data_IF_347107478669
#
_entry.id   IF_347107478669
#
_cell.length_a   1.000
_cell.length_b   1.000
_cell.length_c   1.000
_cell.angle_alpha   90.00
_cell.angle_beta   90.00
_cell.angle_gamma   90.00
#
_symmetry.space_group_name_H-M   'P 1'
#
loop_
_entity.id
_entity.type
_entity.pdbx_description
1 polymer ?
#
# COMPACT_ATOMS: atom_id res chain seq x y z
N UNK A 1 -1.31 -20.35 -22.13
CA UNK A 1 -1.38 -18.68 -21.49
C UNK A 1 0.15 -18.09 -21.79
N UNK A 2 0.43 -17.20 -22.07
CA UNK A 2 1.90 -16.33 -22.36
C UNK A 2 2.55 -15.67 -20.93
N UNK A 3 3.05 -16.44 -20.27
CA UNK A 3 3.21 -15.96 -18.85
C UNK A 3 3.50 -14.86 -19.11
N UNK A 4 2.86 -14.04 -18.21
CA UNK A 4 3.52 -12.57 -18.27
C UNK A 4 4.69 -12.17 -17.64
N UNK A 5 5.43 -11.38 -18.64
CA UNK A 5 6.77 -11.36 -18.03
C UNK A 5 6.59 -10.22 -16.76
N UNK A 6 7.15 -10.43 -15.74
CA UNK A 6 6.89 -9.96 -14.23
C UNK A 6 7.55 -8.64 -14.79
N UNK A 7 6.52 -7.85 -13.89
CA UNK A 7 7.03 -5.81 -14.38
C UNK A 7 8.18 -6.01 -13.26
N UNK A 8 9.34 -5.41 -13.52
CA UNK A 8 10.52 -5.05 -12.50
C UNK A 8 9.83 -3.65 -12.01
N UNK A 9 10.28 -3.76 -10.93
CA UNK A 9 10.08 -2.88 -9.81
C UNK A 9 10.90 -2.70 -8.35
N UNK A 10 11.49 -2.02 -8.02
CA UNK A 10 12.43 -1.76 -6.63
C UNK A 10 11.80 -0.27 -5.34
N UNK A 11 12.82 -0.72 -4.64
CA UNK A 11 12.31 0.75 -3.50
C UNK A 11 13.02 1.93 -4.56
N UNK A 12 11.80 2.94 -3.74
CA UNK A 12 11.68 3.99 -4.73
C UNK A 12 10.47 4.28 -5.61
N UNK A 13 10.30 3.23 -6.42
CA UNK A 13 9.01 3.04 -7.37
C UNK A 13 8.00 3.23 -6.92
N UNK A 14 7.38 4.04 -7.29
CA UNK A 14 5.14 4.32 -6.99
C UNK A 14 4.64 3.71 -8.28
N UNK A 15 3.58 3.43 -7.71
CA UNK A 15 2.60 2.20 -8.01
C UNK A 15 1.23 2.79 -8.11
N UNK A 16 0.50 2.47 -9.12
CA UNK A 16 -0.83 2.53 -9.04
C UNK A 16 -1.66 1.52 -8.38
N UNK A 17 -2.70 2.04 -8.00
CA UNK A 17 -3.73 0.96 -7.22
C UNK A 17 -5.04 1.08 -7.83
N UNK A 18 -5.54 -0.29 -8.97
CA UNK A 18 -6.82 -0.11 -9.38
C UNK A 18 -7.84 0.31 -8.21
N UNK A 19 -8.45 0.77 -8.16
CA UNK A 19 -10.01 1.04 -7.67
C UNK A 19 -11.55 0.10 -8.37
N UNK A 20 -12.50 -0.08 -7.11
CA UNK A 20 -13.68 -0.23 -7.70
C UNK A 20 -14.23 0.55 -8.51
N UNK A 21 -13.86 2.03 -8.50
CA UNK A 21 -15.03 2.64 -9.71
C UNK A 21 -14.09 3.24 -10.52
N UNK A 22 -12.62 2.20 -11.22
CA UNK A 22 -12.27 2.96 -12.21
C UNK A 22 -11.15 3.90 -11.91
N UNK A 23 -10.92 4.43 -10.68
CA UNK A 23 -10.06 5.55 -10.13
C UNK A 23 -8.81 4.70 -10.05
N UNK A 24 -7.83 5.50 -9.47
CA UNK A 24 -6.46 4.68 -9.88
C UNK A 24 -6.23 5.42 -7.89
N UNK A 25 -6.03 4.40 -6.90
CA UNK A 25 -4.86 5.38 -5.61
C UNK A 25 -3.33 5.07 -5.90
N UNK A 26 -2.53 5.15 -4.80
CA UNK A 26 -1.04 5.67 -5.61
C UNK A 26 -0.32 4.49 -3.98
N UNK A 27 0.85 4.01 -4.13
CA UNK A 27 1.47 3.85 -3.02
C UNK A 27 3.35 3.79 -3.86
N UNK A 28 4.00 3.61 -2.52
CA UNK A 28 5.26 3.14 -3.20
C UNK A 28 6.26 2.36 -2.57
N UNK A 29 7.15 1.53 -2.84
CA UNK A 29 7.88 0.72 -2.34
C UNK A 29 8.75 1.36 -1.65
N UNK A 30 9.06 1.48 -0.51
CA UNK A 30 9.80 1.46 0.59
C UNK A 30 10.78 0.75 1.12
N UNK A 31 10.97 -0.33 1.10
CA UNK A 31 11.78 -1.47 1.07
C UNK A 31 11.29 -2.57 1.05
N UNK A 32 12.13 -3.38 0.64
CA UNK A 32 12.00 -4.82 -0.15
C UNK A 32 12.54 -5.77 1.09
N UNK A 33 11.67 -6.71 1.46
CA UNK A 33 12.25 -7.53 2.49
C UNK A 33 12.06 -8.97 2.00
N UNK A 34 13.43 -9.60 1.49
CA UNK A 34 13.42 -10.72 0.58
C UNK A 34 13.24 -12.03 1.36
N UNK A 35 13.44 -11.77 2.60
CA UNK A 35 13.16 -13.30 3.32
C UNK A 35 12.13 -13.69 3.61
N UNK A 36 11.12 -12.78 3.49
CA UNK A 36 9.39 -12.79 3.37
C UNK A 36 8.70 -12.80 2.46
N UNK A 37 9.97 -12.44 1.50
CA UNK A 37 9.13 -12.43 0.03
C UNK A 37 7.86 -11.39 0.12
N UNK A 38 8.06 -10.16 0.56
CA UNK A 38 7.08 -9.14 0.83
C UNK A 38 8.08 -7.82 0.51
N UNK A 39 7.27 -6.46 0.38
CA UNK A 39 7.44 -5.12 0.22
C UNK A 39 7.15 -4.64 1.46
N UNK A 40 7.77 -3.51 2.15
CA UNK A 40 7.10 -2.34 2.63
C UNK A 40 6.80 -1.55 1.72
N UNK A 41 5.16 -0.70 1.76
CA UNK A 41 4.18 -0.40 0.93
C UNK A 41 4.11 0.78 1.79
N UNK A 42 4.15 2.52 1.31
CA UNK A 42 3.61 3.13 1.69
C UNK A 42 2.43 3.51 0.69
N UNK A 43 1.35 3.92 1.49
CA UNK A 43 -0.11 4.67 0.66
C UNK A 43 -0.03 5.81 0.76
N UNK A 44 -0.48 6.73 -0.50
CA UNK A 44 -0.79 7.97 0.11
C UNK A 44 -2.58 8.46 -0.42
N UNK A 45 -2.69 9.68 0.60
CA UNK A 45 -3.74 10.40 -0.06
C UNK A 45 -4.31 10.75 -1.31
N UNK A 46 -4.29 10.28 -2.37
CA UNK A 46 -4.21 10.56 -3.66
C UNK A 46 -4.81 9.61 -4.27
N UNK A 47 -5.79 10.36 -5.24
CA UNK A 47 -6.77 9.64 -6.03
C UNK A 47 -6.87 10.26 -7.56
N UNK A 48 -6.40 9.85 -8.89
CA UNK A 48 -6.77 9.80 -9.44
C UNK A 48 -7.58 9.14 -10.86
N UNK A 49 -7.99 10.06 -11.62
CA UNK A 49 -9.41 9.33 -12.36
C UNK A 49 -8.48 8.99 -13.85
N UNK A 50 -7.18 9.38 -14.35
CA UNK A 50 -7.20 8.90 -15.51
C UNK A 50 -5.47 8.19 -15.07
N UNK A 51 -5.56 7.23 -16.05
CA UNK A 51 -4.54 6.32 -15.96
C UNK A 51 -3.32 6.98 -16.75
N UNK A 52 -2.96 7.46 -17.01
CA UNK A 52 -2.13 8.31 -17.38
C UNK A 52 -1.49 9.61 -16.28
N UNK A 53 -2.02 9.43 -15.46
CA UNK A 53 -1.49 10.91 -14.50
C UNK A 53 -0.34 9.74 -12.81
N UNK A 54 0.24 10.83 -13.12
CA UNK A 54 1.39 10.79 -12.18
C UNK A 54 1.56 11.82 -10.78
N UNK A 55 0.88 11.95 -10.09
CA UNK A 55 1.04 13.17 -9.19
C UNK A 55 2.42 13.80 -9.03
N UNK A 56 2.61 14.95 -9.24
CA UNK A 56 3.42 15.74 -9.07
C UNK A 56 4.20 15.97 -7.23
N UNK A 57 3.66 15.65 -6.43
CA UNK A 57 3.24 15.40 -5.37
C UNK A 57 2.68 14.51 -4.65
N UNK A 58 3.05 13.43 -3.66
CA UNK A 58 1.81 12.24 -2.99
C UNK A 58 1.70 12.46 -1.39
N UNK A 59 2.21 14.27 -0.99
CA UNK A 59 2.46 14.21 0.26
C UNK A 59 2.92 12.91 1.02
N UNK A 60 2.16 13.16 3.17
CA UNK A 60 2.77 11.70 3.50
C UNK A 60 1.67 10.74 3.17
N UNK A 61 2.31 9.48 3.48
CA UNK A 61 1.44 8.43 3.43
C UNK A 61 0.34 8.44 4.71
N UNK A 62 -0.51 7.55 4.22
CA UNK A 62 -1.31 7.53 5.49
C UNK A 62 -1.32 6.01 5.98
N UNK A 63 -0.77 5.43 5.41
CA UNK A 63 -0.48 3.87 5.93
C UNK A 63 1.01 3.23 5.15
N UNK A 64 1.78 2.84 6.02
CA UNK A 64 3.03 2.14 5.36
C UNK A 64 2.62 0.68 6.40
N UNK A 65 3.07 -0.30 5.48
CA UNK A 65 2.64 -1.19 5.77
C UNK A 65 3.35 -2.54 4.81
N UNK A 66 3.30 -3.67 5.63
CA UNK A 66 4.44 -4.97 5.06
C UNK A 66 3.20 -5.60 3.80
N UNK A 67 3.44 -5.91 2.91
CA UNK A 67 2.15 -6.33 1.75
C UNK A 67 3.22 -7.63 1.15
N UNK A 68 2.65 -8.23 0.81
CA UNK A 68 2.59 -9.11 -0.12
C UNK A 68 2.61 -9.15 -2.00
N UNK A 69 3.86 -9.10 -2.35
CA UNK A 69 4.30 -8.71 -3.58
C UNK A 69 3.79 -9.28 -4.60
N UNK A 70 2.69 -9.67 -4.52
CA UNK A 70 1.85 -10.56 -6.00
C UNK A 70 1.41 -9.60 -6.88
N UNK A 71 0.52 -8.29 -6.67
CA UNK A 71 -0.12 -7.29 -7.24
C UNK A 71 1.36 -6.44 -7.84
N UNK A 72 2.31 -6.58 -7.40
CA UNK A 72 3.56 -6.03 -8.28
C UNK A 72 4.21 -6.87 -9.26
N UNK A 73 4.26 -8.09 -8.73
CA UNK A 73 4.85 -9.09 -9.56
C UNK A 73 4.25 -9.23 -10.78
N UNK A 74 3.02 -9.38 -10.99
CA UNK A 74 2.02 -9.65 -11.28
C UNK A 74 1.42 -8.18 -12.62
N UNK A 75 1.99 -6.93 -12.31
CA UNK A 75 1.94 -5.55 -12.64
C UNK A 75 0.19 -5.37 -12.89
N UNK A 76 -0.50 -6.02 -12.18
CA UNK A 76 -2.17 -5.83 -11.38
C UNK A 76 -1.74 -4.29 -10.34
N UNK A 77 -0.73 -4.16 -9.88
CA UNK A 77 -0.40 -2.97 -9.42
C UNK A 77 0.65 -2.33 -10.31
N UNK A 78 0.68 -1.56 -11.25
CA UNK A 78 1.79 -1.20 -12.27
C UNK A 78 2.42 -0.01 -11.83
N UNK A 79 3.84 -0.17 -11.67
CA UNK A 79 4.71 1.00 -11.99
C UNK A 79 4.39 2.16 -12.85
N UNK A 80 4.38 3.33 -12.25
CA UNK A 80 4.43 5.00 -13.16
C UNK A 80 5.22 5.52 -12.94
N UNK A 81 6.26 5.54 -12.06
CA UNK A 81 7.22 6.62 -11.71
C UNK A 81 8.54 6.33 -10.79
N UNK A 82 9.71 6.53 -10.53
CA UNK A 82 10.65 6.49 -9.45
C UNK A 82 10.89 7.72 -9.07
N UNK A 83 11.29 7.96 -7.53
CA UNK A 83 11.72 8.80 -6.80
C UNK A 83 12.36 8.25 -5.58
N UNK A 84 12.97 9.35 -4.83
CA UNK A 84 13.30 9.03 -3.41
C UNK A 84 12.29 8.02 -2.48
N UNK A 85 12.78 7.09 -2.22
CA UNK A 85 11.88 6.41 -1.30
C UNK A 85 11.68 7.17 0.22
N UNK A 86 10.58 7.07 1.00
CA UNK A 86 10.46 7.34 2.30
C UNK A 86 10.94 6.63 3.29
N UNK A 87 11.58 7.60 4.42
CA UNK A 87 12.21 6.82 5.29
C UNK A 87 11.24 5.76 5.98
N UNK A 88 11.33 4.86 5.92
CA UNK A 88 10.18 3.47 6.43
C UNK A 88 10.36 3.55 7.92
N UNK A 89 11.95 3.67 8.42
CA UNK A 89 12.11 3.57 10.14
C UNK A 89 11.56 4.62 10.58
N UNK A 90 10.64 6.00 9.76
CA UNK A 90 9.82 6.74 10.64
C UNK A 90 8.61 6.03 11.39
N UNK A 91 7.70 4.93 10.62
CA UNK A 91 6.41 4.79 10.77
C UNK A 91 6.40 3.23 11.02
N UNK A 92 7.95 2.32 10.29
CA UNK A 92 7.85 1.04 11.46
C UNK A 92 9.27 0.51 12.50
N UNK A 93 9.41 -0.02 12.97
CA UNK A 93 10.50 -0.36 13.87
C UNK A 93 11.09 -1.75 12.83
N UNK A 94 11.95 -1.50 11.69
CA UNK A 94 12.16 -2.52 10.38
C UNK A 94 13.66 -3.25 11.21
N UNK A 95 14.53 -2.48 11.97
CA UNK A 95 15.38 -3.45 12.64
C UNK A 95 15.35 -4.05 13.68
N UNK A 96 14.14 -3.69 14.43
CA UNK A 96 13.24 -4.85 15.63
C UNK A 96 12.50 -6.02 14.68
N UNK A 97 12.22 -5.67 13.56
CA UNK A 97 11.57 -7.21 12.83
C UNK A 97 12.71 -7.79 12.35
N UNK A 98 14.01 -7.34 11.44
CA UNK A 98 14.78 -7.64 10.90
C UNK A 98 15.93 -8.44 12.14
N UNK A 99 15.93 -7.97 13.76
CA UNK A 99 16.85 -8.58 14.28
C UNK A 99 15.78 -9.89 15.22
N UNK A 100 14.75 -10.22 14.86
CA UNK A 100 13.84 -11.17 16.00
C UNK A 100 13.29 -12.06 13.92
N UNK A 101 14.28 -12.06 13.25
CA UNK A 101 13.78 -12.59 11.94
C UNK A 101 12.68 -12.60 11.59
N UNK A 102 11.96 -11.58 11.66
CA UNK A 102 10.56 -11.23 11.08
C UNK A 102 9.31 -12.32 12.15
N UNK A 103 9.72 -12.66 12.94
CA UNK A 103 8.93 -13.89 14.07
C UNK A 103 7.91 -12.30 14.96
N UNK A 104 6.46 -12.74 14.45
CA UNK A 104 5.76 -12.07 14.22
C UNK A 104 5.25 -10.92 13.67
N UNK A 105 6.22 -10.53 12.69
CA UNK A 105 6.13 -9.51 11.88
C UNK A 105 4.38 -9.91 11.08
N UNK A 106 3.18 -8.80 11.00
CA UNK A 106 2.22 -8.66 10.44
C UNK A 106 2.55 -8.30 8.83
N UNK A 107 2.40 -9.86 8.25
CA UNK A 107 2.25 -9.31 6.55
C UNK A 107 0.59 -9.69 5.79
N UNK A 108 0.56 -8.66 5.27
CA UNK A 108 -0.72 -8.03 5.19
C UNK A 108 -1.44 -8.59 3.78
N UNK A 109 -1.70 -9.47 3.24
CA UNK A 109 -2.17 -9.51 1.84
C UNK A 109 -2.73 -8.31 1.17
N UNK A 110 -2.29 -8.42 -0.45
CA UNK A 110 -2.82 -7.66 -1.39
C UNK A 110 -3.53 -7.33 -1.51
N UNK A 111 -5.21 -7.72 -1.27
CA UNK A 111 -6.52 -7.85 -1.17
C UNK A 111 -6.55 -6.60 -0.40
N UNK A 112 -6.46 -7.24 0.93
CA UNK A 112 -6.70 -6.23 2.42
C UNK A 112 -5.88 -4.89 1.79
N UNK A 113 -4.71 -4.68 1.44
CA UNK A 113 -3.96 -3.58 1.22
C UNK A 113 -4.99 -2.89 0.25
N UNK A 114 -5.78 -3.48 -0.63
CA UNK A 114 -6.62 -2.94 -1.44
C UNK A 114 -7.76 -2.45 -0.74
N UNK A 115 -8.23 -3.47 -0.14
CA UNK A 115 -9.70 -2.74 0.85
C UNK A 115 -9.57 -1.72 1.61
N UNK A 116 -7.99 -1.27 1.95
CA UNK A 116 -7.58 -0.36 2.79
C UNK A 116 -7.61 1.05 1.96
N UNK A 117 -7.16 0.71 1.02
CA UNK A 117 -7.42 2.13 -0.11
C UNK A 117 -8.42 2.06 -0.68
N UNK A 118 -9.34 1.48 -0.88
CA UNK A 118 -10.95 1.73 -1.02
C UNK A 118 -11.28 2.41 0.21
N UNK A 119 -11.39 1.98 1.33
CA UNK A 119 -11.87 2.44 2.63
C UNK A 119 -11.14 3.86 2.83
N UNK A 120 -10.17 4.04 2.38
CA UNK A 120 -9.55 5.43 2.62
C UNK A 120 -10.23 6.56 1.79
N UNK A 121 -10.83 5.63 0.64
CA UNK A 121 -11.28 6.54 -0.38
C UNK A 121 -12.83 6.66 -0.59
N UNK A 122 -13.50 5.43 0.67
CA UNK A 122 -14.79 5.73 0.84
C UNK A 122 -15.48 4.80 -0.40
N UNK A 123 -14.68 3.58 -0.94
CA UNK A 123 -15.65 2.81 -2.02
C UNK A 123 -15.74 1.46 -1.28
N UNK A 124 -14.77 1.54 0.03
CA UNK A 124 -15.57 0.14 0.60
C UNK A 124 -15.58 0.64 2.34
N UNK A 125 -16.68 0.37 3.01
CA UNK A 125 -17.30 0.43 4.33
C UNK A 125 -15.56 0.11 5.35
N UNK A 126 -15.35 1.64 5.84
CA UNK A 126 -14.51 1.49 7.03
C UNK A 126 -14.76 0.09 8.03
N UNK A 127 -15.95 0.10 8.75
CA UNK A 127 -16.35 -0.87 9.62
C UNK A 127 -16.77 -2.59 8.59
N UNK A 128 -16.25 -2.25 7.56
CA UNK A 128 -16.47 -3.77 6.61
C UNK A 128 -16.10 -5.03 6.92
N UNK A 129 -15.13 -4.95 8.14
CA UNK A 129 -14.49 -6.26 8.39
C UNK A 129 -14.94 -6.83 9.36
N UNK A 130 -14.78 -8.25 9.89
CA UNK A 130 -15.59 -8.92 11.39
C UNK A 130 -14.98 -7.55 12.65
N UNK A 131 -13.52 -7.65 12.49
CA UNK A 131 -13.48 -6.61 13.77
C UNK A 131 -13.57 -4.53 13.00
N UNK A 132 -14.83 -4.04 13.10
CA UNK A 132 -14.59 -2.83 13.06
C UNK A 132 -14.06 -2.02 12.88
N UNK A 133 -12.84 -1.81 13.48
CA UNK A 133 -11.64 -1.07 13.61
C UNK A 133 -10.42 -1.92 13.06
N UNK A 134 -10.83 -2.98 12.24
CA UNK A 134 -9.55 -3.73 12.07
C UNK A 134 -8.80 -2.62 11.09
N UNK A 135 -9.10 -2.21 10.21
CA UNK A 135 -8.52 -1.05 9.09
C UNK A 135 -7.62 0.23 10.04
N UNK A 136 -8.19 0.40 11.23
CA UNK A 136 -7.54 1.89 12.20
C UNK A 136 -5.95 0.99 12.22
N UNK A 137 -5.61 -0.50 12.50
CA UNK A 137 -4.47 -0.72 12.88
C UNK A 137 -3.60 -1.51 11.43
N UNK A 138 -3.98 -0.10 10.67
CA UNK A 138 -2.94 -0.39 9.65
C UNK A 138 -2.80 1.43 8.96
N UNK A 139 -3.06 2.57 9.67
CA UNK A 139 -2.67 3.47 9.86
C UNK A 139 -1.39 4.01 10.16
N UNK A 140 -0.84 4.95 9.57
CA UNK A 140 0.61 5.18 10.13
C UNK A 140 0.15 6.06 11.83
N UNK A 141 -1.17 6.28 11.89
CA UNK A 141 -1.62 7.07 12.80
C UNK A 141 -3.01 7.39 13.39
N UNK A 142 -3.67 7.41 13.91
CA UNK A 142 -5.18 7.54 13.55
C UNK A 142 -5.71 9.09 13.48
N UNK A 143 -4.81 10.13 13.87
CA UNK A 143 -5.26 10.75 12.58
C UNK A 143 -5.63 11.02 11.76
N UNK A 144 -4.85 10.26 10.53
CA UNK A 144 -4.71 9.95 8.99
C UNK A 144 -5.91 9.06 8.55
N UNK A 145 -6.51 8.67 9.89
CA UNK A 145 -8.30 8.19 9.32
C UNK A 145 -9.29 8.91 8.17
N UNK A 146 -9.32 8.27 7.34
CA UNK A 146 -10.39 9.30 6.52
C UNK A 146 -11.33 9.86 6.38
N UNK A 147 -11.46 11.47 5.95
CA UNK A 147 -12.33 12.31 6.06
C UNK A 147 -13.75 11.52 5.32
N UNK A 148 -13.44 10.61 4.11
CA UNK A 148 -14.65 9.99 3.41
C UNK A 148 -15.02 8.63 3.63
N UNK A 149 -14.65 7.87 4.90
CA UNK A 149 -14.55 7.05 5.51
C UNK A 149 -16.43 6.96 5.60
N UNK A 150 -16.85 5.57 5.27
CA UNK A 150 -17.78 5.46 5.13
C UNK A 150 -18.47 4.04 5.91
N UNK A 151 -19.14 3.99 7.02
CA UNK A 151 -19.39 2.62 7.95
C UNK A 151 -20.80 2.17 7.11
N UNK A 152 -21.22 1.29 7.28
CA UNK A 152 -22.98 0.38 7.16
C UNK A 152 -23.00 0.41 8.36
#
# INVERSE_FOLDING_TARGET
MKKRSKQRWGVGDYFKVPLSDGSLGFGQVASIEAEMGSAICAFFAVREESSEATPSDFGRPFSVIVVTKDLLDSADWPVCSSGKAIEVENYIDVDSMRARRYVGTRIIGSGIAMKLVEAYFGLYPWNGFHDPNYLDGHLVSPEMKSKWAVYK
#
